data_IF_475427350041
#
_entry.id   IF_475427350041
#
_cell.length_a   1.000
_cell.length_b   1.000
_cell.length_c   1.000
_cell.angle_alpha   90.00
_cell.angle_beta   90.00
_cell.angle_gamma   90.00
#
_symmetry.space_group_name_H-M   'P 1'
#
loop_
_entity.id
_entity.type
_entity.pdbx_description
1 polymer ?
#
# COMPACT_ATOMS: atom_id res chain seq x y z
N UNK A 1 2.98 19.09 -30.24
CA UNK A 1 3.46 20.26 -30.14
C UNK A 1 3.55 20.10 -28.72
N UNK A 2 4.69 20.93 -28.32
CA UNK A 2 5.09 21.25 -26.72
C UNK A 2 4.67 23.00 -26.75
N UNK A 3 3.84 22.96 -25.66
CA UNK A 3 3.67 24.32 -25.32
C UNK A 3 4.38 24.80 -24.12
N UNK A 4 5.34 25.89 -24.33
CA UNK A 4 6.14 26.62 -23.57
C UNK A 4 5.29 27.63 -22.97
N UNK A 5 5.64 28.17 -21.91
CA UNK A 5 5.16 29.36 -21.57
C UNK A 5 6.12 30.83 -21.29
N UNK A 6 6.30 31.58 -21.89
CA UNK A 6 6.78 32.68 -21.70
C UNK A 6 6.97 33.50 -20.85
N UNK A 7 8.51 34.45 -20.49
CA UNK A 7 8.77 35.01 -19.89
C UNK A 7 7.19 36.62 -19.43
N UNK A 8 6.40 36.70 -20.28
CA UNK A 8 5.82 37.28 -20.39
C UNK A 8 3.80 37.17 -20.58
N UNK A 9 4.30 35.87 -20.00
CA UNK A 9 2.75 35.26 -19.63
C UNK A 9 2.04 34.71 -20.78
N UNK A 10 2.75 34.75 -22.10
CA UNK A 10 2.36 33.75 -23.36
C UNK A 10 2.08 32.81 -23.75
N UNK A 11 1.89 31.73 -24.66
CA UNK A 11 1.89 30.78 -24.78
C UNK A 11 2.81 30.66 -25.95
N UNK A 12 3.19 29.80 -26.05
CA UNK A 12 4.51 29.74 -28.08
C UNK A 12 4.57 28.00 -27.93
N UNK A 13 3.63 27.76 -29.07
CA UNK A 13 3.90 26.49 -29.79
C UNK A 13 4.87 26.45 -30.69
N UNK A 14 5.67 25.26 -29.78
CA UNK A 14 7.10 24.95 -30.41
C UNK A 14 6.48 23.77 -31.73
N UNK A 15 6.56 24.01 -33.00
CA UNK A 15 6.84 22.79 -33.67
C UNK A 15 7.75 20.90 -33.45
N UNK A 16 6.74 20.71 -32.84
CA UNK A 16 7.90 19.04 -32.64
C UNK A 16 8.11 18.51 -33.76
N UNK A 17 9.72 18.60 -34.09
CA UNK A 17 10.42 17.95 -34.98
C UNK A 17 9.79 16.66 -34.71
N UNK A 18 9.04 15.86 -35.98
CA UNK A 18 9.15 14.65 -35.62
C UNK A 18 9.84 14.04 -36.17
N UNK A 19 10.35 13.14 -36.00
CA UNK A 19 11.78 12.58 -36.02
C UNK A 19 11.27 11.44 -37.56
N UNK A 20 11.90 11.74 -38.55
CA UNK A 20 11.79 10.75 -39.59
C UNK A 20 11.49 9.51 -39.52
N UNK A 21 9.90 9.05 -39.82
CA UNK A 21 9.55 7.76 -40.04
C UNK A 21 10.73 6.57 -39.04
N UNK A 22 10.58 5.94 -37.79
CA UNK A 22 11.68 4.98 -37.56
C UNK A 22 11.22 4.09 -38.71
N UNK A 23 12.00 3.50 -39.14
CA UNK A 23 12.10 2.38 -40.07
C UNK A 23 11.14 1.42 -39.82
N UNK A 24 10.15 0.74 -40.18
CA UNK A 24 9.35 -0.56 -40.34
C UNK A 24 10.49 -2.07 -39.85
N UNK A 25 11.22 -1.53 -39.12
CA UNK A 25 12.30 -2.78 -38.99
C UNK A 25 11.39 -3.27 -37.72
N UNK A 26 10.89 -4.61 -38.04
CA UNK A 26 10.13 -5.68 -36.89
C UNK A 26 10.84 -5.43 -35.69
N UNK A 27 10.58 -4.37 -34.76
CA UNK A 27 11.27 -4.27 -33.37
C UNK A 27 10.74 -5.52 -32.69
N UNK A 28 11.92 -6.66 -32.75
CA UNK A 28 12.00 -7.63 -32.06
C UNK A 28 11.25 -7.76 -30.82
N UNK A 29 9.60 -8.39 -30.71
CA UNK A 29 9.33 -8.34 -29.32
C UNK A 29 10.38 -8.85 -28.37
N UNK A 30 10.58 -7.44 -27.99
CA UNK A 30 11.56 -7.27 -26.65
C UNK A 30 11.23 -8.57 -25.98
N UNK A 31 12.13 -9.73 -26.02
CA UNK A 31 12.15 -10.77 -24.80
C UNK A 31 12.51 -10.36 -23.62
N UNK A 32 11.72 -10.02 -23.18
CA UNK A 32 11.40 -9.29 -22.02
C UNK A 32 11.81 -10.40 -20.68
N UNK A 33 13.41 -10.71 -20.37
CA UNK A 33 13.91 -11.65 -19.40
C UNK A 33 12.77 -11.26 -18.25
N UNK A 34 11.86 -12.33 -17.47
CA UNK A 34 10.97 -12.32 -16.96
C UNK A 34 11.68 -11.88 -15.45
N UNK A 35 12.45 -12.03 -15.17
CA UNK A 35 13.38 -11.82 -14.11
C UNK A 35 14.20 -10.37 -14.01
N UNK A 36 14.27 -9.70 -15.32
CA UNK A 36 14.54 -8.61 -15.66
C UNK A 36 12.96 -7.28 -15.12
N UNK A 37 12.60 -7.91 -16.28
CA UNK A 37 11.20 -7.55 -15.95
C UNK A 37 10.50 -7.52 -14.24
N UNK A 38 10.81 -8.08 -13.41
CA UNK A 38 10.35 -8.45 -12.19
C UNK A 38 10.98 -6.86 -11.41
N UNK A 39 12.32 -7.32 -11.39
CA UNK A 39 12.94 -5.83 -11.14
C UNK A 39 12.99 -4.85 -11.28
N UNK A 40 12.61 -4.65 -12.81
CA UNK A 40 11.99 -3.43 -13.39
C UNK A 40 10.64 -2.47 -12.72
N UNK A 41 9.55 -4.07 -12.44
CA UNK A 41 8.76 -3.44 -12.01
C UNK A 41 8.62 -3.19 -10.34
N UNK A 42 9.53 -3.98 -9.63
CA UNK A 42 9.84 -3.64 -8.08
C UNK A 42 10.44 -2.00 -8.01
N UNK A 43 11.64 -1.99 -9.12
CA UNK A 43 12.10 -0.76 -8.73
C UNK A 43 11.02 0.86 -9.26
N UNK A 44 10.07 0.45 -10.67
CA UNK A 44 8.85 1.24 -10.74
C UNK A 44 8.11 1.67 -9.22
N UNK A 45 7.59 0.55 -8.64
CA UNK A 45 6.59 0.87 -7.35
C UNK A 45 7.78 1.16 -6.25
N UNK A 46 8.94 1.11 -6.24
CA UNK A 46 9.68 2.07 -5.37
C UNK A 46 9.77 3.44 -5.53
N UNK A 47 10.40 3.76 -7.21
CA UNK A 47 10.44 5.52 -7.36
C UNK A 47 8.70 6.36 -7.47
N UNK A 48 7.96 4.90 -7.72
CA UNK A 48 6.12 5.27 -7.97
C UNK A 48 6.04 5.99 -6.10
N UNK A 49 6.25 5.49 -5.07
CA UNK A 49 6.09 6.09 -3.68
C UNK A 49 6.83 7.20 -3.32
N UNK A 50 7.92 7.08 -3.52
CA UNK A 50 8.85 7.99 -3.34
C UNK A 50 8.36 9.21 -4.00
N UNK A 51 8.06 9.28 -5.02
CA UNK A 51 7.97 10.57 -5.95
C UNK A 51 6.36 11.23 -5.16
N UNK A 52 5.46 10.16 -4.75
CA UNK A 52 4.36 10.48 -4.77
C UNK A 52 4.28 11.08 -3.09
N UNK A 53 5.31 10.53 -2.61
CA UNK A 53 5.44 11.03 -0.75
C UNK A 53 6.09 12.25 -1.20
N UNK A 54 7.36 12.78 -1.87
CA UNK A 54 7.55 13.93 -2.21
C UNK A 54 7.36 14.85 -2.83
N UNK A 55 6.60 14.94 -3.35
CA UNK A 55 5.44 15.76 -4.29
C UNK A 55 4.51 16.25 -3.39
N UNK A 56 3.83 15.45 -2.46
CA UNK A 56 2.27 15.35 -1.14
C UNK A 56 3.13 15.90 -0.38
N UNK A 57 4.27 15.58 0.34
CA UNK A 57 4.62 16.23 1.21
C UNK A 57 4.58 15.25 2.45
N UNK A 58 4.80 14.46 1.94
CA UNK A 58 4.39 13.03 3.04
C UNK A 58 5.94 12.57 3.76
N UNK A 59 5.82 12.14 4.48
CA UNK A 59 6.93 11.48 5.26
C UNK A 59 6.93 10.26 5.89
N UNK A 60 5.60 9.89 6.42
CA UNK A 60 5.63 9.07 7.29
C UNK A 60 4.30 7.72 6.51
N UNK A 61 4.86 6.41 6.09
CA UNK A 61 3.46 5.85 6.13
C UNK A 61 3.13 4.83 7.24
N UNK A 62 2.20 4.35 7.55
CA UNK A 62 1.21 3.16 7.60
C UNK A 62 1.25 1.94 7.12
N UNK A 63 1.16 0.71 7.32
CA UNK A 63 0.95 -0.89 6.78
C UNK A 63 0.24 -1.75 7.40
N UNK A 64 -1.28 -1.80 7.05
CA UNK A 64 -2.16 -3.04 7.96
C UNK A 64 -0.79 -4.25 7.49
N UNK A 65 -0.20 -4.87 8.25
CA UNK A 65 0.39 -5.95 7.77
C UNK A 65 -0.22 -7.60 8.46
N UNK A 66 -1.05 -8.43 7.63
CA UNK A 66 -1.43 -9.45 8.41
C UNK A 66 -0.66 -10.48 8.42
N UNK A 67 0.01 -10.95 7.88
CA UNK A 67 1.35 -12.01 7.71
C UNK A 67 1.26 -12.25 6.71
N UNK A 68 0.33 -12.10 5.54
CA UNK A 68 0.23 -12.81 4.14
C UNK A 68 1.11 -11.86 3.09
N UNK A 69 1.50 -12.46 2.19
CA UNK A 69 2.69 -12.43 1.34
C UNK A 69 2.26 -10.89 0.82
N UNK A 70 0.71 -10.36 0.28
CA UNK A 70 0.34 -9.06 -0.43
C UNK A 70 0.85 -7.97 0.62
N UNK A 71 0.46 -8.17 1.95
CA UNK A 71 0.99 -7.09 2.94
C UNK A 71 2.36 -7.33 3.31
N UNK A 72 3.00 -8.08 3.12
CA UNK A 72 4.51 -8.38 3.40
C UNK A 72 5.41 -7.26 2.16
N UNK A 73 5.22 -8.15 0.92
CA UNK A 73 5.53 -7.36 -0.40
C UNK A 73 5.76 -5.50 -0.05
N UNK A 74 3.92 -5.26 0.36
CA UNK A 74 3.84 -3.67 0.23
C UNK A 74 4.45 -2.82 1.19
N UNK A 75 4.53 -3.70 2.97
CA UNK A 75 5.86 -3.04 3.45
C UNK A 75 6.57 -3.21 3.46
N UNK A 76 7.55 -4.41 2.38
CA UNK A 76 8.65 -4.08 2.05
C UNK A 76 9.18 -2.96 1.21
N UNK A 77 8.58 -3.10 -0.05
CA UNK A 77 8.58 -1.76 -1.10
C UNK A 77 8.41 -0.38 -0.21
N UNK A 78 7.72 0.01 0.64
CA UNK A 78 7.61 1.22 1.41
C UNK A 78 8.36 1.31 2.19
N UNK A 79 9.00 0.30 3.25
CA UNK A 79 10.59 0.67 3.75
C UNK A 79 11.32 0.81 2.68
N UNK A 80 11.81 0.16 1.48
CA UNK A 80 12.66 0.33 0.61
C UNK A 80 12.77 2.31 0.09
N UNK A 81 11.20 2.39 -0.73
CA UNK A 81 10.84 3.66 -0.35
C UNK A 81 11.51 4.99 -0.04
N UNK A 82 10.70 4.80 1.74
CA UNK A 82 10.50 5.60 2.10
C UNK A 82 11.65 5.40 3.49
N UNK A 83 12.46 4.53 3.61
CA UNK A 83 13.28 4.03 4.93
C UNK A 83 12.30 3.82 5.55
N UNK A 84 13.08 2.72 6.42
CA UNK A 84 12.30 1.86 7.52
C UNK A 84 11.85 2.48 9.21
N UNK A 85 12.83 3.71 9.21
CA UNK A 85 12.02 4.50 10.25
C UNK A 85 10.92 5.39 10.06
N UNK A 86 10.44 5.79 8.55
CA UNK A 86 9.50 6.00 8.41
C UNK A 86 8.16 5.39 8.71
N UNK A 87 8.13 3.75 7.91
CA UNK A 87 7.43 3.31 8.04
C UNK A 87 6.80 2.31 8.95
N UNK A 88 5.67 2.67 9.72
CA UNK A 88 4.89 1.56 10.87
C UNK A 88 4.14 0.68 10.46
N UNK A 89 4.25 -0.41 10.60
CA UNK A 89 3.37 -1.91 10.37
C UNK A 89 2.61 -2.17 11.60
N UNK A 90 1.67 -2.41 10.97
CA UNK A 90 -0.28 -2.23 12.01
C UNK A 90 -0.58 -3.82 12.25
N UNK A 91 -0.59 -4.62 12.57
CA UNK A 91 -1.04 -5.61 13.04
C UNK A 91 -2.13 -6.04 13.89
N UNK A 92 -3.44 -6.48 13.37
CA UNK A 92 -4.44 -6.83 14.04
C UNK A 92 -4.86 -7.69 13.97
N UNK A 93 -4.96 -8.57 14.66
CA UNK A 93 -5.39 -9.52 14.94
C UNK A 93 -6.85 -10.19 15.14
N UNK A 94 -7.53 -10.78 14.65
CA UNK A 94 -8.67 -11.27 14.97
C UNK A 94 -8.65 -12.64 15.85
N UNK A 95 -9.63 -13.49 17.10
CA UNK A 95 -9.57 -14.74 17.48
C UNK A 95 -9.21 -15.74 16.39
N UNK A 96 -9.98 -15.38 14.92
CA UNK A 96 -9.32 -15.95 13.81
C UNK A 96 -7.89 -16.26 13.40
N UNK A 97 -7.36 -15.21 13.52
CA UNK A 97 -5.72 -15.06 13.50
C UNK A 97 -4.75 -16.52 13.54
N UNK A 98 -3.95 -16.90 13.06
CA UNK A 98 -3.06 -18.19 13.45
C UNK A 98 -2.00 -16.99 14.19
N UNK A 99 -1.36 -17.82 14.91
CA UNK A 99 -0.12 -17.25 15.40
C UNK A 99 1.12 -17.04 14.51
N UNK A 100 0.77 -18.29 13.59
CA UNK A 100 2.24 -17.83 12.51
C UNK A 100 1.94 -16.47 11.68
N UNK A 101 0.48 -16.57 11.70
CA UNK A 101 0.83 -14.90 10.46
C UNK A 101 0.80 -13.47 11.23
N UNK A 102 0.78 -14.09 12.96
CA UNK A 102 1.25 -12.60 13.82
C UNK A 102 2.96 -12.90 13.79
N UNK A 103 3.20 -14.24 14.03
CA UNK A 103 4.86 -13.82 14.13
C UNK A 103 5.54 -13.97 12.77
N UNK A 104 4.78 -13.98 11.34
CA UNK A 104 5.27 -13.84 10.93
C UNK A 104 5.74 -12.35 10.03
N UNK A 105 4.38 -12.00 10.65
CA UNK A 105 4.52 -9.87 10.39
C UNK A 105 5.41 -9.39 11.42
N UNK A 106 5.29 -9.71 12.53
CA UNK A 106 6.75 -9.37 13.29
C UNK A 106 7.83 -9.84 13.05
N UNK A 107 8.51 -10.97 12.55
CA UNK A 107 9.73 -11.26 11.98
C UNK A 107 10.01 -10.24 10.50
N UNK A 108 9.26 -9.71 9.58
CA UNK A 108 9.18 -9.11 8.73
C UNK A 108 9.82 -7.87 9.32
N UNK A 109 8.85 -7.23 10.06
CA UNK A 109 9.27 -6.20 10.35
C UNK A 109 10.78 -5.92 11.16
N UNK A 110 11.12 -6.89 12.13
CA UNK A 110 12.08 -7.12 12.83
C UNK A 110 13.54 -7.05 11.56
N UNK A 111 13.14 -7.71 10.69
CA UNK A 111 14.03 -7.85 9.34
C UNK A 111 14.17 -6.80 8.85
N UNK A 112 13.21 -5.81 8.45
CA UNK A 112 13.03 -4.59 7.85
C UNK A 112 13.61 -3.75 8.63
N UNK A 113 13.36 -3.50 10.08
CA UNK A 113 14.13 -2.32 10.76
C UNK A 113 12.83 -1.63 11.11
N UNK A 114 11.42 -1.91 10.82
CA UNK A 114 10.84 -0.83 10.70
C UNK A 114 10.04 -0.75 12.27
N UNK A 115 9.34 0.56 12.40
CA UNK A 115 8.57 0.17 13.83
C UNK A 115 7.44 -0.46 13.74
N UNK A 116 6.46 -1.75 14.71
CA UNK A 116 5.04 -2.24 14.21
C UNK A 116 4.66 -2.04 15.49
N UNK A 117 3.53 -2.07 15.52
CA UNK A 117 2.17 -2.37 17.23
C UNK A 117 1.15 -3.19 16.37
N UNK A 118 0.82 -4.23 17.51
CA UNK A 118 -0.01 -5.15 17.65
C UNK A 118 -1.11 -4.61 18.16
N UNK A 119 -2.20 -4.39 17.95
CA UNK A 119 -3.76 -4.28 18.59
C UNK A 119 -4.44 -5.06 18.16
N UNK A 120 -5.22 -6.03 18.92
CA UNK A 120 -6.20 -7.49 18.84
C UNK A 120 -7.62 -6.37 18.60
N UNK A 121 -8.40 -7.23 17.36
CA UNK A 121 -9.72 -6.66 17.06
C UNK A 121 -10.52 -7.57 17.74
N UNK A 122 -10.19 -8.30 18.59
CA UNK A 122 -10.90 -9.18 19.27
C UNK A 122 -12.58 -8.73 19.67
N UNK A 123 -11.77 -7.65 21.12
CA UNK A 123 -12.96 -7.14 21.71
C UNK A 123 -13.93 -5.85 20.88
N UNK A 124 -12.98 -4.97 19.75
CA UNK A 124 -14.13 -4.55 19.01
C UNK A 124 -15.39 -4.99 18.55
N UNK A 125 -14.40 -6.29 17.91
CA UNK A 125 -15.53 -7.10 16.86
C UNK A 125 -16.69 -7.52 17.68
N UNK A 126 -16.33 -8.25 19.12
CA UNK A 126 -17.36 -8.44 19.93
C UNK A 126 -18.38 -7.79 20.37
N UNK A 127 -18.17 -6.05 20.61
CA UNK A 127 -18.88 -5.50 20.58
C UNK A 127 -19.58 -5.18 19.41
N UNK A 128 -18.80 -5.40 18.30
CA UNK A 128 -20.22 -5.02 17.31
C UNK A 128 -21.19 -6.29 16.85
N UNK A 129 -20.74 -7.69 17.54
CA UNK A 129 -21.68 -8.58 17.48
C UNK A 129 -22.56 -8.89 18.58
N UNK A 130 -22.07 -7.59 19.44
CA UNK A 130 -23.44 -7.93 20.62
C UNK A 130 -24.67 -6.66 19.59
N UNK A 131 -23.97 -5.17 19.60
CA UNK A 131 -24.55 -4.61 19.17
C UNK A 131 -25.82 -5.09 17.60
N UNK A 132 -25.13 -5.71 17.04
CA UNK A 132 -25.67 -6.77 15.27
C UNK A 132 -26.85 -7.59 16.16
N UNK A 133 -26.43 -8.23 16.85
CA UNK A 133 -27.38 -9.71 17.78
C UNK A 133 -28.96 -9.61 17.56
N UNK A 134 -29.64 -8.73 17.65
CA UNK A 134 -30.94 -8.48 17.89
C UNK A 134 -31.39 -8.35 16.40
N UNK A 135 -30.23 -7.73 15.53
CA UNK A 135 -31.22 -7.84 14.19
C UNK A 135 -30.78 -9.46 13.32
N UNK A 136 -29.70 -9.86 13.84
CA UNK A 136 -29.07 -10.75 12.52
C UNK A 136 -29.66 -12.31 13.39
N UNK A 137 -30.45 -11.63 14.43
CA UNK A 137 -31.28 -12.86 15.02
C UNK A 137 -30.15 -14.21 15.54
N UNK A 138 -30.82 -15.42 15.11
CA UNK A 138 -29.95 -16.47 14.97
C UNK A 138 -29.00 -17.22 14.25
N UNK A 139 -28.97 -16.05 12.84
CA UNK A 139 -28.73 -16.87 11.75
C UNK A 139 -26.90 -17.17 11.88
N UNK A 140 -26.58 -17.68 11.22
CA UNK A 140 -25.16 -18.74 10.99
C UNK A 140 -23.85 -17.60 10.92
N UNK A 141 -23.07 -17.74 11.18
CA UNK A 141 -21.73 -16.38 11.25
C UNK A 141 -21.47 -16.71 9.08
N UNK A 142 -21.59 -15.35 8.48
CA UNK A 142 -21.10 -15.76 7.07
C UNK A 142 -20.22 -14.53 7.04
N UNK A 143 -20.18 -14.25 5.27
CA UNK A 143 -19.88 -13.23 4.75
C UNK A 143 -19.79 -11.99 5.56
N UNK A 144 -21.35 -11.22 6.06
CA UNK A 144 -20.93 -10.18 6.67
C UNK A 144 -20.22 -10.32 8.03
N UNK A 145 -20.23 -11.06 9.00
CA UNK A 145 -18.65 -11.18 9.97
C UNK A 145 -17.46 -11.28 9.58
N UNK A 146 -17.18 -11.65 8.31
CA UNK A 146 -16.08 -11.72 8.21
C UNK A 146 -15.75 -10.30 7.16
N UNK A 147 -16.99 -9.73 6.75
CA UNK A 147 -16.76 -8.00 6.03
C UNK A 147 -16.45 -7.01 7.38
N UNK A 148 -17.56 -7.37 8.29
CA UNK A 148 -17.06 -6.48 9.15
C UNK A 148 -15.48 -6.61 10.20
N UNK A 149 -15.02 -7.74 10.33
CA UNK A 149 -13.58 -7.45 10.55
C UNK A 149 -12.72 -6.82 10.03
N UNK A 150 -13.16 -6.97 8.40
CA UNK A 150 -12.13 -6.21 7.67
C UNK A 150 -12.06 -4.73 7.70
N UNK A 151 -14.07 -4.07 8.11
CA UNK A 151 -14.02 -2.93 8.49
C UNK A 151 -13.30 -1.98 9.28
N UNK A 152 -13.73 -2.96 10.65
CA UNK A 152 -12.55 -3.07 12.09
C UNK A 152 -11.37 -2.23 11.80
N UNK A 153 -10.93 -3.28 11.12
CA UNK A 153 -9.22 -3.22 10.74
C UNK A 153 -8.95 -1.79 10.00
N UNK A 154 -9.83 -1.71 8.80
CA UNK A 154 -9.69 -0.07 8.40
C UNK A 154 -10.02 0.70 9.29
N UNK A 155 -11.01 0.96 9.73
CA UNK A 155 -10.91 2.20 10.97
C UNK A 155 -9.80 2.04 11.52
N UNK A 156 -9.85 1.20 12.01
CA UNK A 156 -8.79 1.36 13.28
C UNK A 156 -7.18 1.49 12.83
N UNK A 157 -6.91 1.41 11.64
CA UNK A 157 -5.82 1.92 10.73
C UNK A 157 -6.16 3.44 10.37
N UNK A 158 -7.15 3.60 10.10
CA UNK A 158 -7.29 5.16 9.71
C UNK A 158 -7.40 6.21 10.87
N UNK A 159 -7.92 5.31 12.25
CA UNK A 159 -7.45 6.53 12.86
C UNK A 159 -6.16 6.49 13.55
N UNK A 160 -5.74 5.78 13.12
CA UNK A 160 -3.95 5.70 13.33
C UNK A 160 -2.95 6.82 13.04
N UNK A 161 -3.67 6.73 11.74
CA UNK A 161 -3.36 7.53 10.17
C UNK A 161 -3.72 8.99 10.32
N UNK A 162 -4.86 9.29 10.77
CA UNK A 162 -5.02 10.29 10.78
C UNK A 162 -4.80 11.43 12.24
N UNK A 163 -4.75 10.37 13.11
CA UNK A 163 -4.13 10.84 14.31
C UNK A 163 -2.71 11.15 14.49
N UNK A 164 -1.80 10.53 13.44
CA UNK A 164 -0.54 10.59 13.76
C UNK A 164 0.45 11.16 12.62
N UNK A 165 -0.82 12.09 11.54
CA UNK A 165 -0.54 11.92 10.16
C UNK A 165 0.18 10.98 9.44
N UNK A 166 0.20 10.18 9.46
CA UNK A 166 0.51 8.96 8.62
C UNK A 166 -0.35 8.69 7.23
N UNK A 167 0.50 8.19 5.81
CA UNK A 167 -0.35 8.00 4.64
C UNK A 167 -0.52 6.57 5.18
N UNK A 168 -2.01 6.18 4.74
CA UNK A 168 -2.47 4.37 4.71
C UNK A 168 -1.85 4.24 3.28
#
# INVERSE_FOLDING_TARGET
>A
EVVELTEHGSFRTLPIAVADKIPDEELDPLQLDAQLCTAEIYQALVLGIRDYFSKMGFTKAIVASSGGIDSAVVLAVACEALGPQNVTALLLPSQFSTDHSVNDAVQLSVNLGNQYHIIPIKNVFAAYEDALKPSFKDLPFNVAEENLQSRIRGAMVMALANKFGYIL
#
